data_IF_576703975328
#
_entry.id   IF_576703975328
#
_cell.length_a   1.000
_cell.length_b   1.000
_cell.length_c   1.000
_cell.angle_alpha   90.00
_cell.angle_beta   90.00
_cell.angle_gamma   90.00
#
_symmetry.space_group_name_H-M   'P 1'
#
loop_
_entity.id
_entity.type
_entity.pdbx_description
1 polymer ?
#
# COMPACT_ATOMS: atom_id res chain seq x y z
N UNK A 1 15.50 26.13 -17.05
CA UNK A 1 13.72 25.53 -16.37
C UNK A 1 13.45 25.03 -15.09
N UNK A 2 14.17 25.50 -13.91
CA UNK A 2 13.90 25.00 -12.45
C UNK A 2 12.63 24.32 -12.40
N UNK A 3 12.59 23.07 -12.19
CA UNK A 3 11.37 22.29 -11.54
C UNK A 3 11.41 22.19 -9.85
N UNK A 4 10.36 22.46 -9.58
CA UNK A 4 10.37 22.43 -8.04
C UNK A 4 9.98 21.28 -7.48
N UNK A 5 10.84 20.09 -7.44
CA UNK A 5 10.48 18.97 -7.08
C UNK A 5 10.24 18.86 -5.49
N UNK A 6 8.75 18.88 -4.94
CA UNK A 6 8.90 19.10 -3.75
C UNK A 6 9.41 17.38 -3.47
N UNK A 7 10.65 17.15 -2.66
CA UNK A 7 11.26 16.29 -2.18
C UNK A 7 10.82 15.96 -0.52
N UNK A 8 10.17 14.81 -0.15
CA UNK A 8 9.79 14.22 0.86
C UNK A 8 11.18 13.51 1.35
N UNK A 9 11.80 13.94 2.08
CA UNK A 9 13.08 13.06 2.79
C UNK A 9 13.02 12.47 4.16
N UNK A 10 13.85 11.22 4.02
CA UNK A 10 13.82 10.38 5.23
C UNK A 10 14.37 11.27 6.43
N UNK A 11 13.70 12.17 6.86
CA UNK A 11 13.84 12.70 8.43
C UNK A 11 14.19 11.79 9.10
N UNK A 12 15.42 12.02 10.03
CA UNK A 12 15.80 10.83 11.09
C UNK A 12 15.15 11.94 12.57
N UNK A 13 14.81 13.19 12.51
CA UNK A 13 14.67 13.75 13.54
C UNK A 13 13.04 13.33 14.21
N UNK A 14 13.26 13.16 15.64
CA UNK A 14 12.31 12.78 16.63
C UNK A 14 11.15 13.88 16.75
N UNK A 15 10.08 13.76 16.69
CA UNK A 15 9.13 15.11 16.91
C UNK A 15 9.21 15.06 18.69
N UNK A 16 9.46 16.64 19.05
CA UNK A 16 9.71 16.90 20.42
C UNK A 16 8.29 16.55 21.20
N UNK A 17 8.57 16.05 22.48
CA UNK A 17 7.17 15.51 22.83
C UNK A 17 6.03 16.59 23.23
N UNK A 18 6.68 17.77 23.99
CA UNK A 18 5.39 18.66 23.94
C UNK A 18 5.17 19.54 22.67
N UNK A 19 5.21 18.99 21.49
CA UNK A 19 4.19 18.80 19.94
C UNK A 19 3.38 17.73 20.08
N UNK A 20 3.59 16.88 19.90
CA UNK A 20 3.09 15.42 20.14
C UNK A 20 2.17 15.76 21.38
N UNK A 21 2.33 16.03 22.55
CA UNK A 21 1.73 16.13 23.42
C UNK A 21 0.22 17.48 23.20
N UNK A 22 0.45 18.84 22.17
CA UNK A 22 -0.23 18.96 21.93
C UNK A 22 -1.14 19.24 20.42
N UNK A 23 -0.42 18.11 19.51
CA UNK A 23 -0.62 17.41 18.28
C UNK A 23 -2.26 16.61 18.87
N UNK A 24 -1.88 15.66 19.87
CA UNK A 24 -3.08 14.38 20.68
C UNK A 24 -4.00 15.60 21.50
N UNK A 25 -3.82 16.40 21.80
CA UNK A 25 -4.99 16.99 22.65
C UNK A 25 -5.87 17.70 21.30
N UNK A 26 -5.54 18.52 20.35
CA UNK A 26 -5.61 19.37 18.87
C UNK A 26 -6.59 17.99 18.13
N UNK A 27 -5.95 16.69 17.86
CA UNK A 27 -5.97 15.70 17.25
C UNK A 27 -7.11 15.00 17.78
N UNK A 28 -7.65 14.95 19.52
CA UNK A 28 -9.45 14.53 20.31
C UNK A 28 -10.00 15.27 19.74
N UNK A 29 -9.77 16.81 19.69
CA UNK A 29 -11.51 17.61 19.59
C UNK A 29 -11.26 17.42 17.95
N UNK A 30 -10.45 17.39 17.34
CA UNK A 30 -10.44 17.04 15.96
C UNK A 30 -11.55 15.79 15.49
N UNK A 31 -11.04 14.54 15.98
CA UNK A 31 -11.74 13.84 16.07
C UNK A 31 -13.15 13.43 16.57
N UNK A 32 -12.82 13.98 17.52
CA UNK A 32 -14.57 14.34 18.41
C UNK A 32 -15.84 15.25 17.48
N UNK A 33 -15.18 16.19 16.90
CA UNK A 33 -16.08 16.74 15.90
C UNK A 33 -16.71 16.12 14.89
N UNK A 34 -15.85 15.67 14.24
CA UNK A 34 -15.65 14.88 13.26
C UNK A 34 -16.72 13.74 13.23
N UNK A 35 -16.67 12.52 14.46
CA UNK A 35 -17.08 12.02 14.51
C UNK A 35 -18.79 11.90 15.03
N UNK A 36 -18.76 13.29 15.55
CA UNK A 36 -20.03 13.44 16.19
C UNK A 36 -21.17 14.39 15.10
N UNK A 37 -20.32 14.70 14.09
CA UNK A 37 -21.37 15.22 12.85
C UNK A 37 -21.38 14.62 12.01
N UNK A 38 -20.71 13.39 11.29
CA UNK A 38 -20.40 12.71 10.09
C UNK A 38 -20.39 11.04 10.75
N UNK A 39 -19.95 10.83 12.11
CA UNK A 39 -20.09 9.28 12.25
C UNK A 39 -18.23 8.83 11.61
N UNK A 40 -18.29 7.94 12.72
CA UNK A 40 -17.01 6.90 12.62
C UNK A 40 -16.60 6.55 11.30
N UNK A 41 -17.67 6.42 10.41
CA UNK A 41 -17.04 5.67 8.92
C UNK A 41 -16.51 6.91 8.08
N UNK A 42 -17.18 8.13 8.03
CA UNK A 42 -16.93 9.38 7.44
C UNK A 42 -15.25 9.55 7.77
N UNK A 43 -14.48 9.58 9.06
CA UNK A 43 -13.82 9.73 9.87
C UNK A 43 -12.46 9.07 8.97
N UNK A 44 -12.99 7.05 8.80
CA UNK A 44 -12.21 6.24 7.99
C UNK A 44 -12.27 6.66 6.58
N UNK A 45 -13.29 7.18 5.90
CA UNK A 45 -13.08 7.48 4.57
C UNK A 45 -12.10 8.83 4.18
N UNK A 46 -12.33 9.72 5.16
CA UNK A 46 -11.68 10.73 4.90
C UNK A 46 -9.86 10.30 5.19
N UNK A 47 -9.63 9.40 6.19
CA UNK A 47 -8.31 8.96 7.08
C UNK A 47 -7.88 8.34 5.50
N UNK A 48 -8.52 7.45 4.58
CA UNK A 48 -8.10 6.76 3.64
C UNK A 48 -8.03 7.91 2.60
N UNK A 49 -8.03 8.82 2.71
CA UNK A 49 -7.80 10.13 1.09
C UNK A 49 -6.55 10.55 1.71
N UNK A 50 -5.78 10.42 0.41
CA UNK A 50 -4.42 11.15 0.52
C UNK A 50 -4.23 12.21 0.84
N UNK A 51 -4.88 13.21 0.36
CA UNK A 51 -5.19 14.65 0.22
C UNK A 51 -5.39 14.92 1.82
N UNK A 52 -6.39 14.69 2.43
CA UNK A 52 -7.18 15.05 3.83
C UNK A 52 -6.48 14.55 4.42
N UNK A 53 -5.63 13.21 4.80
CA UNK A 53 -4.93 12.82 5.34
C UNK A 53 -3.16 13.78 5.58
N UNK A 54 -2.95 14.27 4.37
CA UNK A 54 -2.01 14.90 4.70
C UNK A 54 -1.95 16.65 4.95
N UNK A 55 -3.51 16.72 4.63
CA UNK A 55 -4.07 18.41 5.24
C UNK A 55 -4.18 18.29 6.84
N UNK A 56 -4.80 17.36 7.31
CA UNK A 56 -5.18 16.57 8.83
C UNK A 56 -3.42 17.18 9.91
N UNK A 57 -2.06 16.27 8.81
CA UNK A 57 -1.00 16.12 9.73
C UNK A 57 -0.34 17.83 9.39
N UNK A 58 -0.59 18.69 8.40
CA UNK A 58 -0.26 20.02 8.70
C UNK A 58 -1.07 20.71 9.38
N UNK A 59 -2.06 20.51 9.81
CA UNK A 59 -3.24 21.15 10.39
C UNK A 59 -3.03 21.00 11.96
N UNK A 60 -2.45 19.84 12.29
CA UNK A 60 -1.40 19.01 13.76
C UNK A 60 -0.41 19.64 13.96
N UNK A 61 0.13 20.71 12.81
CA UNK A 61 1.15 21.44 12.95
C UNK A 61 2.72 20.42 12.75
N UNK A 62 2.56 19.74 12.14
CA UNK A 62 3.65 18.51 11.41
C UNK A 62 4.01 19.32 9.79
N UNK A 63 5.32 19.30 9.75
CA UNK A 63 5.65 19.25 8.04
C UNK A 63 5.23 18.85 6.97
N UNK A 64 4.59 19.81 6.28
CA UNK A 64 3.88 19.27 5.01
C UNK A 64 5.36 18.65 3.84
N UNK A 65 5.89 18.32 4.14
CA UNK A 65 7.26 17.67 3.08
C UNK A 65 8.32 17.05 4.30
N UNK A 66 7.53 16.53 5.32
CA UNK A 66 8.18 15.02 6.13
C UNK A 66 8.03 14.00 6.13
N UNK A 67 9.00 13.27 6.15
CA UNK A 67 8.39 11.38 6.23
C UNK A 67 8.03 11.20 7.62
N UNK A 68 8.36 12.10 8.40
CA UNK A 68 7.74 11.71 9.87
C UNK A 68 6.28 11.76 10.07
N UNK A 69 5.74 12.31 9.04
CA UNK A 69 4.14 13.08 9.17
C UNK A 69 3.17 11.75 9.44
N UNK A 70 3.61 11.13 8.55
CA UNK A 70 2.38 9.51 8.37
C UNK A 70 2.50 8.70 9.77
N UNK A 71 3.77 8.79 10.24
CA UNK A 71 4.27 8.03 11.19
C UNK A 71 4.02 8.71 12.98
N UNK A 72 4.25 10.36 12.70
CA UNK A 72 3.86 10.50 13.69
C UNK A 72 2.11 11.28 14.02
N UNK A 73 1.23 11.25 12.82
CA UNK A 73 -0.20 11.87 12.72
C UNK A 73 -0.74 10.58 13.01
N UNK A 74 -0.60 9.25 12.84
CA UNK A 74 -1.41 7.97 13.02
C UNK A 74 -1.28 7.88 14.23
N UNK A 75 0.01 7.84 15.00
CA UNK A 75 0.56 7.53 16.72
C UNK A 75 -0.43 8.73 17.54
N UNK A 76 -0.08 9.90 16.78
CA UNK A 76 -1.32 10.73 17.40
C UNK A 76 -2.81 10.66 17.62
N UNK A 77 -2.85 10.21 16.54
CA UNK A 77 -4.39 9.86 16.57
C UNK A 77 -4.59 8.35 17.14
N UNK A 78 -3.78 8.00 17.27
CA UNK A 78 -4.20 6.68 18.34
C UNK A 78 -4.19 7.16 19.51
N UNK A 79 -3.21 7.90 19.94
CA UNK A 79 -3.07 8.56 21.52
C UNK A 79 -4.52 9.72 21.60
N UNK A 80 -4.84 10.29 20.69
CA UNK A 80 -6.11 11.12 20.88
C UNK A 80 -7.03 10.65 21.04
N UNK A 81 -7.69 8.73 20.65
CA UNK A 81 -8.84 8.42 20.77
C UNK A 81 -8.61 7.68 21.98
N UNK A 82 -7.26 7.12 23.01
CA UNK A 82 -6.99 6.34 23.85
C UNK A 82 -8.42 6.53 24.66
N UNK A 83 -8.72 5.56 25.48
CA UNK A 83 -10.23 5.76 26.46
C UNK A 83 -11.32 6.42 25.91
N UNK A 84 -11.44 6.50 24.49
CA UNK A 84 -12.55 7.07 23.87
C UNK A 84 -13.03 6.14 22.93
N UNK A 85 -12.19 4.97 22.17
CA UNK A 85 -12.69 4.29 21.04
C UNK A 85 -13.76 3.84 21.38
N UNK A 86 -14.93 3.18 22.14
CA UNK A 86 -16.00 2.76 22.36
C UNK A 86 -16.78 3.77 22.21
N UNK A 87 -16.66 4.73 22.54
CA UNK A 87 -17.81 6.16 22.68
C UNK A 87 -17.54 6.96 20.89
N UNK A 88 -16.55 6.81 20.76
CA UNK A 88 -16.24 7.44 19.19
C UNK A 88 -16.59 5.86 17.86
N UNK A 89 -16.32 5.10 18.68
CA UNK A 89 -16.67 3.49 17.57
C UNK A 89 -15.66 3.29 16.76
N UNK A 90 -14.49 3.83 16.70
CA UNK A 90 -13.33 4.24 16.02
C UNK A 90 -11.92 3.61 16.78
N UNK A 91 -11.43 2.49 15.93
CA UNK A 91 -10.26 1.87 16.35
C UNK A 91 -9.08 2.13 15.62
N UNK A 92 -7.77 2.71 15.76
CA UNK A 92 -6.16 2.10 14.92
C UNK A 92 -5.88 1.41 15.76
N UNK A 93 -5.15 0.50 14.68
CA UNK A 93 -3.96 -0.13 14.83
C UNK A 93 -2.84 -0.46 14.56
N UNK A 94 -2.01 -0.99 15.04
CA UNK A 94 -0.47 -1.08 14.66
C UNK A 94 -0.04 0.20 14.42
N UNK A 95 1.35 0.15 13.95
CA UNK A 95 2.37 2.01 13.72
C UNK A 95 3.70 1.49 13.31
N UNK A 96 4.74 2.10 14.12
CA UNK A 96 5.96 2.43 12.50
C UNK A 96 6.43 0.91 13.67
N UNK A 97 7.66 0.44 12.45
CA UNK A 97 8.80 -1.12 13.03
C UNK A 97 7.81 -2.18 13.59
N UNK A 98 8.36 -2.29 14.88
CA UNK A 98 8.04 -4.11 14.88
C UNK A 98 6.44 -3.44 15.85
N UNK A 99 5.77 -2.42 15.83
CA UNK A 99 4.07 -2.37 16.27
C UNK A 99 3.53 -2.74 14.96
N UNK A 100 3.47 -2.21 14.07
CA UNK A 100 3.31 -2.58 12.67
C UNK A 100 2.68 -4.12 12.45
N UNK A 101 3.70 -4.93 13.07
CA UNK A 101 3.28 -6.42 13.45
C UNK A 101 2.77 -7.03 14.33
N UNK A 102 1.97 -6.13 15.50
CA UNK A 102 1.19 -6.36 16.23
C UNK A 102 -0.29 -5.89 16.19
N UNK A 103 -0.30 -5.51 14.83
CA UNK A 103 -1.85 -5.04 14.27
C UNK A 103 -2.52 -5.83 14.11
N UNK A 104 -2.32 -7.72 13.97
CA UNK A 104 -3.75 -8.49 13.67
C UNK A 104 -3.95 -8.92 15.16
N UNK A 105 -3.38 -9.09 16.35
CA UNK A 105 -3.47 -8.95 17.86
C UNK A 105 -4.02 -7.81 18.33
N UNK A 106 -3.89 -6.48 17.66
CA UNK A 106 -4.68 -5.32 18.54
C UNK A 106 -5.89 -5.62 17.64
N UNK A 107 -6.09 -5.78 16.26
CA UNK A 107 -7.68 -5.97 16.25
C UNK A 107 -8.49 -6.99 16.25
N UNK A 108 -7.64 -8.23 17.02
CA UNK A 108 -8.34 -9.26 17.38
C UNK A 108 -8.66 -9.15 18.73
N UNK A 109 -7.97 -8.30 19.33
CA UNK A 109 -8.27 -8.18 21.16
C UNK A 109 -9.45 -7.08 21.10
N UNK A 110 -9.51 -5.53 19.95
CA UNK A 110 -10.70 -5.26 19.74
C UNK A 110 -11.86 -6.13 19.20
N UNK A 111 -11.88 -6.78 18.71
CA UNK A 111 -13.31 -7.88 17.97
C UNK A 111 -13.31 -8.51 19.43
N UNK A 112 -13.10 -8.79 19.88
CA UNK A 112 -13.26 -9.81 21.30
C UNK A 112 -14.09 -8.63 22.11
N UNK A 113 -13.40 -7.92 22.47
CA UNK A 113 -13.45 -6.16 23.49
C UNK A 113 -15.27 -5.95 23.33
N UNK A 114 -15.15 -6.10 22.00
CA UNK A 114 -16.70 -5.18 21.03
C UNK A 114 -17.37 -6.22 21.08
N UNK A 115 -17.20 -7.29 21.14
CA UNK A 115 -18.12 -8.85 21.03
C UNK A 115 -18.56 -8.80 19.36
N UNK A 116 -17.54 -8.54 18.47
CA UNK A 116 -18.22 -8.23 16.89
C UNK A 116 -18.29 -10.16 16.57
N UNK A 117 -19.35 -9.91 15.63
CA UNK A 117 -20.17 -11.02 14.86
C UNK A 117 -18.28 -12.14 14.58
N UNK A 118 -18.95 -13.22 14.93
CA UNK A 118 -17.91 -14.35 14.39
C UNK A 118 -17.29 -14.10 13.05
N UNK A 119 -16.43 -14.45 12.53
CA UNK A 119 -15.31 -13.87 11.99
C UNK A 119 -15.06 -12.69 11.26
N UNK A 120 -15.44 -11.44 11.82
CA UNK A 120 -15.87 -10.24 11.36
C UNK A 120 -14.15 -9.83 11.70
N UNK A 121 -13.69 -10.48 12.84
CA UNK A 121 -11.99 -10.24 13.87
C UNK A 121 -11.01 -10.43 12.76
N UNK A 122 -11.32 -12.12 12.34
CA UNK A 122 -10.30 -12.31 11.48
C UNK A 122 -10.61 -11.72 9.54
N UNK A 123 -11.59 -11.49 9.19
CA UNK A 123 -11.51 -10.75 8.15
C UNK A 123 -10.83 -9.36 8.14
N UNK A 124 -11.36 -8.83 9.09
CA UNK A 124 -10.30 -7.81 9.23
C UNK A 124 -8.77 -7.73 9.23
N UNK A 125 -8.32 -8.33 10.27
CA UNK A 125 -6.57 -9.35 9.93
C UNK A 125 -6.85 -9.56 8.54
N UNK A 126 -7.45 -10.03 8.25
CA UNK A 126 -6.83 -10.65 6.94
C UNK A 126 -6.59 -9.59 5.47
N UNK A 127 -7.64 -8.49 5.52
CA UNK A 127 -7.42 -7.60 4.85
C UNK A 127 -6.87 -6.37 5.42
N UNK A 128 -5.98 -6.33 6.73
CA UNK A 128 -4.60 -5.76 7.24
C UNK A 128 -3.52 -6.50 6.72
N UNK A 129 -3.56 -7.65 6.64
CA UNK A 129 -2.55 -8.66 5.98
C UNK A 129 -2.63 -8.28 4.44
N UNK A 130 -3.01 -8.22 3.94
CA UNK A 130 -4.02 -8.68 2.35
C UNK A 130 -2.83 -7.16 2.26
N UNK A 131 -3.33 -5.73 2.32
CA UNK A 131 -3.44 -4.60 2.14
C UNK A 131 -1.60 -4.32 2.44
N UNK A 132 -0.69 -4.87 3.80
CA UNK A 132 0.54 -5.16 3.80
C UNK A 132 1.68 -5.96 2.40
N UNK A 133 0.84 -7.32 2.01
CA UNK A 133 1.59 -7.91 1.11
C UNK A 133 1.24 -7.56 -0.26
N UNK A 134 0.63 -6.82 -0.99
CA UNK A 134 0.24 -6.08 -1.62
C UNK A 134 0.99 -5.12 -1.67
N UNK A 135 0.81 -3.81 -1.25
CA UNK A 135 1.82 -2.96 -1.22
C UNK A 135 3.28 -3.52 -1.37
N UNK A 136 4.17 -4.31 -0.42
CA UNK A 136 5.31 -5.21 -0.51
C UNK A 136 5.57 -5.77 -1.71
N UNK A 137 4.70 -6.68 -2.29
CA UNK A 137 4.91 -7.97 -3.35
C UNK A 137 4.69 -7.71 -4.57
N UNK A 138 3.38 -7.16 -4.92
CA UNK A 138 2.98 -6.37 -6.09
C UNK A 138 3.23 -5.35 -6.68
N UNK A 139 3.45 -4.27 -6.11
CA UNK A 139 3.93 -3.29 -6.48
C UNK A 139 5.92 -3.15 -6.44
N UNK A 140 6.17 -3.23 -6.70
CA UNK A 140 8.24 -3.53 -6.95
C UNK A 140 8.47 -2.43 -7.32
N UNK A 141 8.74 -1.15 -6.51
CA UNK A 141 9.50 -0.06 -7.38
C UNK A 141 10.25 0.49 -6.13
N UNK A 142 11.13 -0.32 -5.44
CA UNK A 142 12.27 -0.55 -4.21
C UNK A 142 11.43 -0.30 -3.10
N UNK A 143 10.75 0.08 -2.78
CA UNK A 143 9.77 1.17 -0.97
C UNK A 143 9.43 -0.51 -0.59
N UNK A 144 10.56 -0.73 0.57
CA UNK A 144 10.22 -1.51 1.62
C UNK A 144 9.02 -1.07 3.42
N UNK A 145 8.26 -1.68 3.29
CA UNK A 145 7.12 -1.31 4.29
C UNK A 145 7.75 -1.19 5.73
N UNK A 146 7.62 -0.30 5.93
CA UNK A 146 7.95 -0.27 7.24
C UNK A 146 7.19 0.70 8.79
N UNK A 147 5.67 1.16 8.54
CA UNK A 147 4.85 1.44 8.72
C UNK A 147 3.65 0.89 8.49
N UNK A 148 2.55 0.29 8.96
CA UNK A 148 1.26 0.18 9.31
C UNK A 148 0.50 0.41 10.26
N UNK A 149 -0.76 1.32 9.88
CA UNK A 149 -1.83 1.92 10.49
C UNK A 149 -3.21 1.02 10.31
N UNK A 150 -3.94 0.40 10.94
CA UNK A 150 -5.08 0.04 10.11
C UNK A 150 -6.20 0.87 10.93
N UNK A 151 -7.09 1.57 10.35
CA UNK A 151 -8.10 1.84 10.78
C UNK A 151 -9.43 1.29 10.94
N UNK A 152 -10.60 1.05 11.56
CA UNK A 152 -11.63 0.23 11.22
C UNK A 152 -12.94 1.03 12.30
N UNK A 153 -13.72 0.89 11.94
CA UNK A 153 -15.00 1.75 12.54
C UNK A 153 -15.98 0.03 13.02
N UNK A 154 -16.65 0.56 14.42
CA UNK A 154 -17.72 -0.52 14.62
C UNK A 154 -18.33 -1.19 13.32
N UNK A 155 -18.93 -0.01 12.47
CA UNK A 155 -20.08 -0.08 11.80
C UNK A 155 -19.47 -1.24 10.63
N UNK A 156 -17.87 -1.46 10.88
CA UNK A 156 -16.62 -2.29 9.50
C UNK A 156 -16.11 -1.77 8.19
N UNK A 157 -16.41 -0.29 8.48
CA UNK A 157 -15.73 0.52 7.50
C UNK A 157 -14.13 0.13 7.54
N UNK A 158 -13.52 0.02 6.99
CA UNK A 158 -11.83 0.42 7.17
C UNK A 158 -11.36 0.99 6.55
N UNK A 159 -9.89 1.30 6.79
CA UNK A 159 -8.98 2.00 5.32
C UNK A 159 -7.19 1.58 6.72
N UNK A 160 -6.37 1.73 5.28
CA UNK A 160 -4.99 1.44 5.84
C UNK A 160 -4.45 2.58 5.43
N UNK A 161 -3.32 2.94 6.08
CA UNK A 161 -1.98 3.59 5.80
C UNK A 161 -1.07 3.22 5.67
N UNK A 162 -0.16 3.36 4.53
CA UNK A 162 0.98 2.32 4.68
C UNK A 162 2.38 3.46 4.05
N UNK A 163 3.61 3.13 4.82
CA UNK A 163 4.25 3.51 4.10
C UNK A 163 5.88 2.82 4.00
N UNK A 164 6.02 3.03 2.96
CA UNK A 164 7.04 2.28 2.45
C UNK A 164 9.05 3.48 2.39
N UNK A 165 10.42 3.06 2.63
CA UNK A 165 11.18 3.93 2.18
C UNK A 165 11.92 3.09 1.25
N UNK A 166 12.74 3.93 0.82
CA UNK A 166 13.74 3.89 0.16
C UNK A 166 14.90 4.25 0.59
N UNK A 167 15.79 3.49 1.05
CA UNK A 167 17.35 3.72 1.50
C UNK A 167 17.89 4.22 0.22
N UNK A 168 17.96 3.90 -0.57
CA UNK A 168 18.89 4.21 -1.79
C UNK A 168 18.66 5.86 -2.28
N UNK A 169 17.25 6.77 -2.41
CA UNK A 169 17.54 7.73 -2.68
C UNK A 169 16.56 8.51 -1.69
N UNK A 170 16.93 7.73 -0.34
CA UNK A 170 16.33 8.48 0.89
C UNK A 170 14.80 9.08 1.14
N UNK A 171 14.05 8.27 0.49
CA UNK A 171 12.65 8.91 0.12
C UNK A 171 11.62 7.53 0.31
N UNK A 172 10.43 8.73 0.84
CA UNK A 172 9.20 7.43 1.12
C UNK A 172 7.74 7.78 0.40
N UNK A 173 7.36 6.69 0.35
CA UNK A 173 6.02 6.27 -0.54
C UNK A 173 5.07 5.79 0.70
N UNK A 174 3.78 6.41 0.24
CA UNK A 174 2.57 6.22 1.27
C UNK A 174 1.31 5.97 0.25
N UNK A 175 0.83 4.72 0.91
CA UNK A 175 -0.46 3.90 0.19
C UNK A 175 -1.40 4.10 1.45
N UNK A 176 -2.80 4.20 0.67
CA UNK A 176 -3.94 4.24 1.20
C UNK A 176 -4.69 3.55 0.75
N UNK A 177 -5.69 3.15 1.94
CA UNK A 177 -6.82 1.84 0.86
C UNK A 177 -7.83 2.17 2.05
N UNK A 178 -9.29 1.76 1.46
CA UNK A 178 -10.74 1.99 1.87
C UNK A 178 -11.37 0.99 1.33
N UNK A 179 -12.08 0.45 2.43
CA UNK A 179 -13.04 -1.06 2.45
C UNK A 179 -13.50 -0.74 1.51
N UNK A 180 -14.19 0.43 0.73
CA UNK A 180 -15.27 0.67 -0.37
C UNK A 180 -14.76 0.59 -1.80
N UNK A 181 -13.61 0.84 -1.39
CA UNK A 181 -13.02 0.40 -3.60
C UNK A 181 -12.21 -0.91 -3.08
N UNK A 182 -11.89 -1.26 -2.12
CA UNK A 182 -10.93 -2.80 -1.94
C UNK A 182 -11.70 -3.60 -2.14
N UNK A 183 -12.36 -4.11 -3.04
CA UNK A 183 -13.76 -5.20 -3.17
C UNK A 183 -12.63 -6.10 -3.60
N UNK A 184 -11.85 -5.91 -4.74
CA UNK A 184 -10.97 -6.75 -5.17
C UNK A 184 -9.19 -6.20 -4.48
N UNK A 185 -8.65 -7.13 -3.66
CA UNK A 185 -7.76 -6.85 -3.05
C UNK A 185 -6.46 -6.82 -3.80
N UNK A 186 -6.38 -7.31 -5.06
CA UNK A 186 -5.44 -7.66 -5.92
C UNK A 186 -5.57 -6.24 -6.91
N UNK A 187 -6.55 -6.40 -7.85
CA UNK A 187 -6.40 -5.26 -8.69
C UNK A 187 -6.91 -4.09 -8.48
N UNK A 188 -6.80 -2.96 -8.90
CA UNK A 188 -6.01 -1.56 -8.66
C UNK A 188 -6.91 -1.60 -7.16
N UNK A 189 -6.79 -1.94 -6.33
CA UNK A 189 -6.79 -1.88 -4.62
C UNK A 189 -7.12 -0.50 -4.07
N UNK A 190 -6.15 0.64 -4.26
CA UNK A 190 -5.61 1.53 -3.42
C UNK A 190 -6.35 3.01 -3.71
N UNK A 191 -7.23 3.43 -2.46
CA UNK A 191 -7.52 4.93 -3.01
C UNK A 191 -6.90 5.90 -2.94
N UNK A 192 -5.50 5.91 -2.88
CA UNK A 192 -4.16 6.51 -3.76
C UNK A 192 -2.90 6.01 -3.32
N UNK A 193 -2.33 6.61 -4.03
CA UNK A 193 -0.15 6.12 -3.75
C UNK A 193 0.26 7.48 -3.95
N UNK A 194 1.18 7.95 -2.79
CA UNK A 194 2.05 9.16 -2.70
C UNK A 194 3.32 9.02 -2.54
N UNK A 195 3.87 9.57 -3.64
CA UNK A 195 5.03 9.83 -3.71
C UNK A 195 5.65 10.88 -4.32
N UNK A 196 7.57 10.92 -4.19
CA UNK A 196 7.75 12.04 -4.63
C UNK A 196 8.18 12.38 -5.83
N UNK A 197 7.83 11.24 -6.60
CA UNK A 197 7.78 11.19 -8.27
C UNK A 197 7.87 10.05 -8.51
N UNK A 198 7.48 9.76 -9.59
CA UNK A 198 7.29 8.11 -10.37
C UNK A 198 8.40 7.73 -10.72
N UNK A 199 9.01 6.33 -10.68
CA UNK A 199 9.93 5.60 -10.72
C UNK A 199 9.04 4.92 -12.32
N UNK A 200 9.88 5.24 -13.40
CA UNK A 200 10.17 4.46 -14.71
C UNK A 200 10.38 2.91 -14.26
N UNK A 201 9.97 2.08 -15.22
CA UNK A 201 9.98 0.87 -15.29
C UNK A 201 9.54 -0.24 -13.55
N UNK A 202 8.55 0.48 -13.28
CA UNK A 202 8.08 0.21 -12.12
C UNK A 202 7.08 -1.26 -12.32
N UNK A 203 7.43 -2.48 -12.00
CA UNK A 203 6.54 -3.74 -11.53
C UNK A 203 5.58 -3.70 -11.17
N UNK A 204 4.33 -3.56 -11.68
CA UNK A 204 3.01 -3.22 -11.06
C UNK A 204 2.23 -4.44 -11.54
N UNK A 205 1.71 -5.11 -10.51
CA UNK A 205 1.09 -6.28 -10.53
C UNK A 205 -0.22 -6.10 -10.12
N UNK A 206 -0.24 -4.99 -9.72
CA UNK A 206 -1.90 -4.78 -8.97
C UNK A 206 -2.40 -4.05 -10.44
N UNK A 207 -1.67 -3.73 -11.22
CA UNK A 207 -2.63 -2.82 -12.93
C UNK A 207 -3.73 -3.90 -13.05
N UNK A 208 -4.89 -3.50 -13.99
CA UNK A 208 -5.31 -3.97 -14.42
C UNK A 208 -4.70 -5.17 -15.52
N UNK A 209 -3.96 -4.27 -16.62
CA UNK A 209 -3.32 -4.99 -17.19
C UNK A 209 -2.27 -5.99 -17.27
N UNK A 210 -2.25 -6.18 -15.96
CA UNK A 210 -0.89 -7.37 -15.29
C UNK A 210 -2.40 -8.70 -15.23
N UNK A 211 -3.40 -8.06 -15.47
CA UNK A 211 -4.39 -9.71 -15.39
C UNK A 211 -3.94 -11.20 -16.20
N UNK A 212 -3.17 -11.01 -17.24
CA UNK A 212 -2.81 -12.13 -17.68
C UNK A 212 -1.62 -13.11 -16.84
N UNK A 213 -0.77 -12.17 -16.16
CA UNK A 213 0.59 -12.44 -16.07
C UNK A 213 -0.13 -12.91 -14.46
N UNK A 214 -0.51 -12.23 -13.78
CA UNK A 214 -1.73 -12.85 -12.39
C UNK A 214 -1.93 -14.65 -12.84
N UNK A 215 -3.19 -14.84 -13.39
CA UNK A 215 -3.55 -15.88 -14.22
C UNK A 215 -2.66 -16.76 -14.11
N UNK A 216 -1.61 -16.19 -15.29
CA UNK A 216 -0.51 -17.47 -15.56
C UNK A 216 0.40 -17.98 -14.50
N UNK A 217 0.49 -16.76 -13.54
CA UNK A 217 1.22 -17.29 -12.27
C UNK A 217 0.92 -18.29 -11.38
N UNK A 218 -0.67 -18.57 -11.25
CA UNK A 218 -1.56 -19.41 -10.45
C UNK A 218 -1.46 -20.88 -11.39
N UNK A 219 -1.77 -20.73 -12.79
CA UNK A 219 -1.42 -21.76 -13.57
C UNK A 219 0.22 -22.12 -13.95
N UNK A 220 0.90 -21.77 -13.54
CA UNK A 220 2.58 -22.25 -13.22
C UNK A 220 2.50 -22.89 -12.19
N UNK A 221 2.12 -22.81 -10.92
CA UNK A 221 2.00 -23.42 -9.48
C UNK A 221 1.11 -24.50 -9.78
N UNK A 222 0.08 -24.12 -10.32
CA UNK A 222 -0.94 -25.20 -10.25
C UNK A 222 -0.10 -26.70 -11.26
N UNK A 223 0.45 -26.29 -12.54
CA UNK A 223 1.47 -27.23 -13.16
C UNK A 223 2.12 -28.11 -12.77
N UNK A 224 2.80 -27.80 -11.22
CA UNK A 224 3.67 -28.03 -10.62
C UNK A 224 5.26 -27.96 -9.92
N UNK A 225 5.79 -28.36 -9.22
CA UNK A 225 7.16 -27.73 -8.94
C UNK A 225 8.36 -28.18 -9.64
N UNK A 226 8.31 -29.38 -10.65
CA UNK A 226 9.44 -29.41 -11.23
C UNK A 226 8.82 -28.88 -12.85
N UNK A 227 8.00 -28.56 -13.08
CA UNK A 227 7.70 -27.78 -14.68
C UNK A 227 8.30 -26.19 -14.17
N UNK A 228 7.68 -25.41 -12.91
CA UNK A 228 7.68 -24.50 -13.00
C UNK A 228 9.42 -24.21 -12.76
N UNK A 229 10.51 -24.66 -11.55
CA UNK A 229 11.69 -25.20 -11.86
C UNK A 229 12.42 -25.17 -12.68
N UNK A 230 11.86 -26.16 -13.62
CA UNK A 230 12.53 -26.04 -15.22
C UNK A 230 12.30 -24.62 -15.60
N UNK A 231 11.51 -24.04 -15.90
CA UNK A 231 10.95 -22.57 -16.59
C UNK A 231 11.93 -21.79 -15.62
N UNK A 232 11.79 -21.80 -14.32
CA UNK A 232 12.82 -20.89 -14.11
C UNK A 232 14.22 -21.11 -14.09
N UNK A 233 14.76 -22.25 -14.20
CA UNK A 233 16.09 -22.77 -14.65
C UNK A 233 16.47 -22.59 -16.11
N UNK A 234 15.20 -22.35 -17.27
CA UNK A 234 15.85 -21.68 -18.38
C UNK A 234 15.40 -20.64 -18.32
N UNK A 235 14.96 -19.73 -17.92
CA UNK A 235 15.16 -18.50 -17.63
C UNK A 235 16.99 -17.88 -17.27
N UNK A 236 17.20 -18.64 -16.07
CA UNK A 236 18.62 -18.39 -15.07
C UNK A 236 19.82 -19.09 -16.19
N UNK A 237 19.85 -19.87 -16.91
CA UNK A 237 20.75 -20.41 -18.23
C UNK A 237 20.83 -19.41 -19.39
N UNK A 238 19.88 -18.54 -19.32
CA UNK A 238 19.54 -17.38 -20.51
C UNK A 238 19.02 -16.48 -20.25
N UNK A 239 19.61 -15.67 -19.05
CA UNK A 239 19.67 -14.54 -18.19
C UNK A 239 20.82 -14.15 -18.39
N UNK A 240 21.53 -13.83 -19.96
CA UNK A 240 22.39 -12.29 -20.57
C UNK A 240 21.45 -11.35 -20.52
N UNK A 241 22.80 -10.14 -20.84
CA UNK A 241 22.04 -9.35 -21.46
C UNK A 241 21.71 -8.71 -22.61
N UNK A 242 21.11 -9.76 -23.76
CA UNK A 242 21.10 -10.21 -24.87
C UNK A 242 20.20 -11.26 -25.27
N UNK A 243 18.90 -11.69 -24.30
CA UNK A 243 17.85 -12.75 -24.82
C UNK A 243 16.20 -12.70 -24.96
N UNK A 244 15.90 -12.73 -26.11
CA UNK A 244 14.56 -12.83 -26.21
C UNK A 244 14.43 -13.78 -27.04
N UNK A 245 12.91 -14.72 -26.49
CA UNK A 245 12.88 -16.03 -27.44
C UNK A 245 12.28 -15.87 -28.87
N UNK A 246 12.62 -16.97 -29.43
CA UNK A 246 12.08 -17.43 -30.61
C UNK A 246 11.95 -18.59 -30.67
N UNK A 247 9.95 -19.57 -30.82
CA UNK A 247 9.78 -20.62 -30.87
C UNK A 247 9.71 -21.41 -32.04
N UNK A 248 10.29 -22.14 -32.55
CA UNK A 248 10.40 -22.75 -33.76
C UNK A 248 9.60 -24.08 -33.94
N UNK A 249 8.66 -25.02 -34.11
CA UNK A 249 8.47 -26.05 -34.02
C UNK A 249 8.91 -26.86 -35.34
N UNK A 250 9.81 -28.15 -35.16
CA UNK A 250 9.83 -28.98 -36.15
C UNK A 250 9.70 -30.47 -35.69
N UNK A 251 8.78 -31.34 -36.54
CA UNK A 251 8.37 -32.60 -36.35
C UNK A 251 8.48 -33.05 -34.49
N UNK A 252 6.99 -32.54 -34.18
CA UNK A 252 6.73 -32.76 -32.82
C UNK A 252 7.87 -32.34 -32.09
N UNK A 253 8.94 -31.65 -32.10
CA UNK A 253 9.74 -31.26 -30.91
C UNK A 253 9.92 -29.67 -31.30
N UNK A 254 9.83 -28.72 -30.07
CA UNK A 254 10.06 -27.77 -29.81
C UNK A 254 11.71 -26.94 -29.59
N UNK A 255 11.91 -26.44 -30.72
CA UNK A 255 13.49 -25.98 -30.60
C UNK A 255 13.31 -23.98 -30.25
N UNK A 256 13.73 -24.22 -28.83
CA UNK A 256 13.86 -22.46 -28.21
C UNK A 256 15.36 -21.92 -28.24
N UNK A 257 15.67 -20.93 -29.88
CA UNK A 257 16.86 -20.15 -29.84
C UNK A 257 16.13 -19.07 -29.40
N UNK A 258 17.60 -18.32 -28.66
CA UNK A 258 17.21 -16.97 -27.94
C UNK A 258 18.15 -16.55 -28.50
N UNK A 259 17.72 -15.04 -28.80
CA UNK A 259 17.98 -13.23 -29.33
C UNK A 259 17.43 -12.48 -28.85
N UNK A 260 18.01 -11.25 -27.86
CA UNK A 260 17.35 -10.54 -27.05
C UNK A 260 16.81 -8.90 -28.89
N UNK A 261 17.88 -8.37 -29.19
CA UNK A 261 17.58 -7.54 -29.56
C UNK A 261 17.09 -6.30 -28.16
N UNK A 262 18.03 -5.56 -27.60
CA UNK A 262 18.23 -4.75 -26.77
C UNK A 262 17.24 -3.61 -26.78
N UNK A 263 16.27 -3.37 -28.12
CA UNK A 263 16.08 -2.14 -28.39
C UNK A 263 14.53 -1.37 -27.72
N UNK A 264 14.34 -2.37 -26.89
CA UNK A 264 13.06 -2.19 -25.60
C UNK A 264 13.11 -3.13 -24.26
N UNK A 265 14.11 -3.04 -24.18
CA UNK A 265 14.37 -3.31 -22.62
C UNK A 265 15.88 -2.86 -22.22
N UNK A 266 15.62 -1.59 -22.00
CA UNK A 266 17.37 -1.17 -21.27
C UNK A 266 17.36 -1.30 -19.72
N UNK A 267 16.51 -1.74 -18.93
CA UNK A 267 16.82 -2.08 -17.47
C UNK A 267 15.77 -2.77 -17.36
N UNK A 268 15.33 -4.02 -16.95
CA UNK A 268 14.30 -4.98 -16.02
C UNK A 268 15.12 -5.20 -14.88
N UNK A 269 14.37 -4.66 -13.60
CA UNK A 269 14.79 -4.59 -12.21
C UNK A 269 15.11 -6.46 -12.02
N UNK A 270 15.56 -7.06 -12.94
CA UNK A 270 15.50 -8.67 -12.41
C UNK A 270 16.90 -9.52 -12.89
N UNK A 271 17.41 -7.95 -14.44
CA UNK A 271 18.62 -9.00 -14.76
C UNK A 271 19.56 -9.14 -14.24
N UNK A 272 19.74 -8.47 -13.28
CA UNK A 272 20.48 -8.93 -11.90
C UNK A 272 20.15 -9.54 -10.60
N UNK A 273 19.36 -9.81 -10.52
CA UNK A 273 18.83 -11.01 -9.45
C UNK A 273 19.02 -12.41 -9.87
N UNK A 274 20.00 -13.01 -8.69
CA UNK A 274 20.27 -14.42 -8.68
C UNK A 274 19.23 -15.37 -8.05
N UNK A 275 17.95 -15.90 -8.87
CA UNK A 275 16.91 -16.85 -8.56
C UNK A 275 17.78 -18.38 -8.12
N UNK A 276 18.86 -18.22 -8.37
CA UNK A 276 19.31 -19.74 -9.11
C UNK A 276 19.97 -20.41 -7.42
N UNK A 277 20.34 -19.76 -6.39
CA UNK A 277 20.57 -20.49 -5.40
C UNK A 277 19.90 -19.97 -4.13
N UNK A 278 18.90 -19.48 -4.33
CA UNK A 278 17.62 -19.16 -3.54
C UNK A 278 16.50 -20.71 -3.12
N UNK A 279 17.69 -20.85 -1.67
CA UNK A 279 16.78 -22.56 -0.91
C UNK A 279 15.03 -21.78 -0.82
N UNK A 280 15.39 -20.39 0.10
CA UNK A 280 13.98 -20.38 -0.01
C UNK A 280 12.92 -20.28 -0.34
N UNK A 281 12.94 -19.98 -2.20
CA UNK A 281 12.33 -19.55 -2.97
C UNK A 281 11.75 -21.01 -3.60
N UNK A 282 12.92 -21.60 -3.71
CA UNK A 282 12.57 -23.05 -3.92
C UNK A 282 11.49 -23.58 -3.04
N UNK A 283 11.79 -23.45 -1.44
CA UNK A 283 10.90 -24.08 -0.68
C UNK A 283 9.28 -23.02 -0.42
N UNK A 284 9.02 -22.30 -1.11
CA UNK A 284 7.99 -21.54 -1.34
C UNK A 284 7.18 -21.88 -2.34
N UNK A 285 8.13 -21.86 -3.49
CA UNK A 285 7.55 -22.53 -4.91
C UNK A 285 6.62 -24.14 -4.72
N UNK A 286 8.02 -24.88 -3.85
CA UNK A 286 7.34 -26.10 -3.30
C UNK A 286 6.17 -25.94 -2.48
N UNK A 287 6.09 -25.21 -1.44
CA UNK A 287 4.79 -25.49 -0.33
C UNK A 287 3.29 -24.55 -1.49
N UNK A 288 3.71 -23.34 -2.78
CA UNK A 288 2.58 -23.20 -3.59
C UNK A 288 2.03 -24.09 -4.44
N UNK A 289 2.83 -25.00 -4.68
CA UNK A 289 2.96 -26.40 -5.81
C UNK A 289 1.84 -27.39 -5.07
N UNK A 290 2.05 -27.55 -3.84
CA UNK A 290 1.46 -28.88 -3.05
C UNK A 290 -0.11 -27.86 -2.78
N UNK A 291 0.24 -26.84 -1.95
CA UNK A 291 -1.06 -25.79 -1.89
C UNK A 291 -2.08 -25.93 -3.20
N UNK A 292 -1.68 -25.35 -4.19
CA UNK A 292 -2.49 -25.01 -5.24
C UNK A 292 -3.21 -24.13 -5.38
N UNK A 293 -3.10 -22.80 -4.48
CA UNK A 293 -4.03 -21.92 -4.66
C UNK A 293 -5.02 -21.69 -6.26
N UNK A 294 -6.25 -21.31 -5.95
CA UNK A 294 -7.20 -21.72 -7.39
C UNK A 294 -7.30 -20.27 -7.91
N UNK A 295 -7.07 -18.95 -6.86
CA UNK A 295 -6.83 -17.31 -6.85
C UNK A 295 -5.75 -17.11 -7.05
N UNK A 296 -5.19 -15.62 -7.58
CA UNK A 296 -4.01 -15.16 -7.22
C UNK A 296 -4.05 -14.21 -5.74
N UNK A 297 -5.14 -14.21 -5.67
CA UNK A 297 -5.14 -13.91 -4.01
C UNK A 297 -5.09 -14.47 -3.14
N UNK A 298 -5.42 -16.09 -3.06
CA UNK A 298 -4.66 -17.29 -2.43
C UNK A 298 -3.03 -17.37 -2.27
N UNK A 299 -2.85 -17.26 -3.71
CA UNK A 299 -1.25 -17.47 -4.02
C UNK A 299 -0.48 -16.09 -3.06
N UNK A 300 -0.76 -15.02 -2.83
CA UNK A 300 -0.35 -13.95 -2.31
C UNK A 300 -0.68 -14.10 -0.80
N UNK A 301 -1.72 -14.44 -0.26
CA UNK A 301 -2.18 -15.00 1.09
C UNK A 301 -0.61 -15.94 1.78
N UNK A 302 -1.24 -16.70 0.89
CA UNK A 302 -0.21 -17.85 1.45
C UNK A 302 1.45 -17.32 2.04
N UNK A 303 1.75 -18.20 3.11
CA UNK A 303 2.98 -17.57 4.31
C UNK A 303 3.95 -17.81 3.36
N UNK A 304 4.61 -16.67 3.83
CA UNK A 304 6.12 -16.73 3.30
C UNK A 304 6.37 -16.42 1.51
N UNK A 305 5.01 -16.19 0.60
CA UNK A 305 5.23 -15.47 -0.48
C UNK A 305 5.23 -13.84 -0.33
N UNK A 306 6.12 -13.67 -1.04
CA UNK A 306 6.72 -12.30 -0.95
C UNK A 306 7.12 -11.50 -2.28
N UNK A 307 8.22 -10.73 -2.55
CA UNK A 307 7.86 -9.95 -3.59
C UNK A 307 9.33 -10.44 -4.79
N UNK A 308 10.40 -11.18 -4.09
CA UNK A 308 10.65 -12.09 -4.86
C UNK A 308 9.86 -13.23 -5.57
N UNK A 309 9.29 -14.52 -4.89
CA UNK A 309 8.64 -15.14 -5.18
C UNK A 309 7.57 -14.99 -6.13
N UNK A 310 7.14 -13.58 -5.93
CA UNK A 310 5.96 -12.45 -7.20
C UNK A 310 6.48 -12.11 -8.54
N UNK A 311 7.93 -12.17 -7.97
CA UNK A 311 8.78 -11.42 -9.56
C UNK A 311 9.07 -12.46 -10.04
N UNK A 312 9.71 -13.75 -9.18
CA UNK A 312 9.82 -15.00 -10.46
C UNK A 312 8.48 -15.56 -11.29
N UNK A 313 7.53 -15.93 -10.53
CA UNK A 313 6.80 -16.43 -11.11
C UNK A 313 6.35 -15.39 -12.24
N UNK A 314 6.36 -13.75 -12.00
CA UNK A 314 5.85 -13.02 -13.20
C UNK A 314 6.87 -12.99 -14.57
N UNK A 315 8.31 -13.47 -14.38
CA UNK A 315 9.38 -12.77 -14.73
C UNK A 315 8.96 -14.14 -15.99
N UNK A 316 8.39 -15.66 -15.39
CA UNK A 316 8.59 -16.57 -16.30
C UNK A 316 7.24 -16.82 -17.37
N UNK A 317 6.52 -16.03 -16.60
CA UNK A 317 4.90 -15.93 -17.18
C UNK A 317 5.19 -15.02 -18.39
N UNK A 318 6.28 -13.54 -18.14
CA UNK A 318 6.36 -12.76 -19.09
C UNK A 318 7.47 -13.46 -20.67
N UNK A 319 8.05 -13.97 -20.06
CA UNK A 319 9.40 -14.18 -20.96
C UNK A 319 8.83 -15.95 -21.52
N UNK A 320 8.85 -16.62 -20.65
CA UNK A 320 8.62 -17.80 -21.22
C UNK A 320 7.06 -17.96 -22.07
N UNK A 321 6.35 -17.12 -22.17
CA UNK A 321 4.88 -17.67 -22.50
C UNK A 321 4.06 -15.98 -22.73
N UNK A 322 4.78 -14.86 -22.38
CA UNK A 322 4.33 -13.67 -23.29
C UNK A 322 3.23 -12.61 -22.75
N UNK A 323 2.88 -13.34 -21.32
CA UNK A 323 2.23 -12.89 -20.42
C UNK A 323 2.86 -11.37 -19.67
N UNK A 324 2.87 -10.48 -20.76
CA UNK A 324 3.23 -9.08 -19.74
C UNK A 324 2.94 -8.82 -18.64
N UNK A 325 3.56 -8.60 -17.48
CA UNK A 325 2.67 -7.22 -16.74
C UNK A 325 2.68 -5.71 -16.66
N UNK A 326 2.12 -5.24 -16.05
CA UNK A 326 2.36 -3.71 -16.07
C UNK A 326 3.86 -3.25 -15.70
N UNK A 327 4.46 -2.27 -16.29
CA UNK A 327 5.59 -1.45 -16.09
C UNK A 327 4.79 0.01 -15.67
N UNK A 328 4.05 0.44 -15.25
CA UNK A 328 3.69 1.70 -14.89
C UNK A 328 3.59 2.08 -13.29
N UNK A 329 4.03 3.26 -12.88
CA UNK A 329 3.58 3.11 -11.65
C UNK A 329 2.37 3.71 -11.27
N UNK A 330 2.07 3.12 -10.62
CA UNK A 330 0.64 3.33 -10.10
C UNK A 330 0.94 4.43 -8.64
N UNK A 331 1.68 5.49 -8.33
CA UNK A 331 1.64 6.50 -7.76
C UNK A 331 0.72 7.78 -8.83
N UNK A 332 -0.42 8.34 -7.86
CA UNK A 332 -1.17 9.19 -7.90
C UNK A 332 -1.51 10.72 -7.77
N UNK A 333 -0.42 10.32 -6.42
CA UNK A 333 -0.77 11.86 -5.51
C UNK A 333 0.98 11.95 -5.76
N UNK A 334 0.78 13.35 -5.47
CA UNK A 334 2.28 14.06 -4.75
C UNK A 334 1.95 14.49 -3.94
N UNK A 335 2.91 14.45 -2.69
CA UNK A 335 2.49 15.62 -1.40
C UNK A 335 2.07 16.62 -1.59
N UNK A 336 1.74 17.51 -2.56
CA UNK A 336 1.36 18.93 -2.76
C UNK A 336 0.20 18.67 -3.28
N UNK A 337 -0.29 17.37 -3.38
CA UNK A 337 -1.86 17.70 -3.69
C UNK A 337 -1.68 17.91 -5.59
N UNK A 338 -0.26 17.15 -6.34
CA UNK A 338 -0.89 18.17 -7.71
C UNK A 338 0.60 18.93 -7.40
N UNK A 339 1.26 19.22 -8.76
CA UNK A 339 2.42 20.09 -8.84
C UNK A 339 2.00 21.51 -9.26
N UNK A 340 1.72 22.39 -8.29
CA UNK A 340 1.34 24.06 -8.75
C UNK A 340 2.30 24.03 -10.47
N UNK A 341 2.92 23.27 -11.28
CA UNK A 341 3.83 22.81 -12.08
C UNK A 341 2.88 21.82 -12.98
N UNK A 342 1.92 21.58 -12.34
CA UNK A 342 1.09 20.30 -13.62
C UNK A 342 2.09 18.99 -12.88
N UNK A 343 2.59 18.69 -12.33
CA UNK A 343 3.87 17.25 -12.10
C UNK A 343 3.77 17.12 -11.07
N UNK A 344 3.72 15.92 -10.84
CA UNK A 344 3.34 14.61 -12.02
C UNK A 344 2.06 15.34 -12.77
N UNK A 345 0.98 15.77 -11.90
CA UNK A 345 -0.94 16.20 -12.13
C UNK A 345 -0.66 17.92 -11.67
N UNK A 346 -1.90 18.23 -12.25
CA UNK A 346 -2.22 19.45 -11.65
C UNK A 346 -2.82 19.72 -10.29
N UNK A 347 -2.90 20.99 -9.88
CA UNK A 347 -3.77 20.30 -8.19
C UNK A 347 -5.13 20.19 -7.96
N UNK A 348 -5.32 19.40 -8.00
CA UNK A 348 -6.90 19.55 -7.79
C UNK A 348 -7.28 20.27 -7.05
N UNK A 349 -7.69 21.66 -7.37
CA UNK A 349 -8.58 22.69 -6.59
C UNK A 349 -9.78 22.31 -5.61
N UNK A 350 -10.62 21.56 -6.14
CA UNK A 350 -11.42 21.26 -5.87
C UNK A 350 -11.57 20.57 -4.70
N UNK A 351 -11.46 19.26 -4.55
CA UNK A 351 -10.30 18.31 -3.23
C UNK A 351 -10.06 19.08 -2.36
N UNK A 352 -8.96 19.87 -2.54
CA UNK A 352 -8.94 21.34 -1.67
C UNK A 352 -9.34 21.98 -0.63
N UNK A 353 -10.16 22.67 -1.83
CA UNK A 353 -10.91 23.59 -0.94
C UNK A 353 -12.08 23.00 -0.47
N UNK A 354 -12.60 21.72 -0.71
CA UNK A 354 -13.79 21.14 0.26
C UNK A 354 -12.98 20.73 1.58
N UNK A 355 -11.85 19.93 1.55
CA UNK A 355 -11.00 19.97 2.68
C UNK A 355 -10.34 21.40 3.40
N UNK A 356 -9.81 22.12 2.85
CA UNK A 356 -10.35 23.05 3.80
C UNK A 356 -11.13 23.58 4.62
N UNK A 357 -11.98 23.27 3.94
CA UNK A 357 -13.83 23.96 4.79
C UNK A 357 -13.94 22.60 5.75
N UNK A 358 -14.12 21.73 5.17
CA UNK A 358 -14.38 20.61 6.62
C UNK A 358 -13.86 21.05 7.80
N UNK A 359 -11.99 21.35 7.19
CA UNK A 359 -10.95 21.25 8.71
C UNK A 359 -11.14 22.49 9.37
N UNK A 360 -11.59 23.64 8.60
CA UNK A 360 -11.98 25.63 8.93
C UNK A 360 -13.44 24.95 10.06
N UNK A 361 -14.28 24.05 9.53
CA UNK A 361 -15.35 24.12 10.37
C UNK A 361 -15.31 23.56 11.65
N UNK A 362 -14.05 22.31 11.54
CA UNK A 362 -14.10 21.47 12.55
C UNK A 362 -13.26 22.02 13.54
N UNK A 363 -12.11 22.64 13.10
CA UNK A 363 -11.72 23.66 13.83
C UNK A 363 -12.18 25.02 14.25
N UNK A 364 -13.04 25.62 13.74
CA UNK A 364 -13.96 26.52 14.50
C UNK A 364 -14.82 25.94 15.70
N UNK A 365 -15.40 24.38 15.50
CA UNK A 365 -16.67 23.87 16.20
C UNK A 365 -15.98 23.18 17.88
N UNK A 366 -14.44 22.80 17.40
CA UNK A 366 -13.24 22.56 18.47
C UNK A 366 -13.16 23.90 19.75
N UNK A 367 -13.23 24.94 19.11
CA UNK A 367 -13.41 26.64 19.90
C UNK A 367 -14.42 26.84 20.36
N UNK A 368 -15.75 26.29 20.31
CA UNK A 368 -16.75 26.59 20.75
C UNK A 368 -17.13 25.98 22.09
N UNK A 369 -17.77 26.97 22.84
CA UNK A 369 -18.55 26.79 24.28
C UNK A 369 -19.41 25.43 24.15
N UNK A 370 -19.90 24.86 24.91
CA UNK A 370 -20.35 23.39 25.19
C UNK A 370 -22.08 23.89 24.59
N UNK A 371 -22.29 24.90 25.23
CA UNK A 371 -24.10 25.32 24.59
C UNK A 371 -24.04 25.31 23.27
N UNK A 372 -23.12 26.28 22.57
CA UNK A 372 -22.62 26.40 21.40
C UNK A 372 -22.64 25.27 20.68
N UNK A 373 -21.89 24.20 20.58
CA UNK A 373 -21.77 22.83 20.13
C UNK A 373 -22.78 22.41 20.43
N UNK A 374 -23.80 22.01 21.19
CA UNK A 374 -25.16 21.50 20.92
C UNK A 374 -25.65 22.08 20.09
N UNK A 375 -25.96 23.89 19.83
CA UNK A 375 -26.81 24.51 18.96
C UNK A 375 -26.05 24.27 17.24
N UNK A 376 -25.13 24.14 17.45
CA UNK A 376 -24.68 23.84 16.27
C UNK A 376 -24.77 21.74 15.62
N UNK A 377 -25.23 21.37 16.59
CA UNK A 377 -24.92 19.77 16.27
C UNK A 377 -26.34 19.49 15.60
N UNK A 378 -27.22 20.50 16.19
CA UNK A 378 -28.96 20.14 16.48
C UNK A 378 -29.52 21.15 15.10
N UNK A 379 -28.42 21.23 14.20
CA UNK A 379 -28.69 22.02 12.73
C UNK A 379 -27.99 21.09 11.50
#
# INVERSE_FOLDING_TARGET
>A
MRRGIATFTLDTGHCPPWLFERMVKLGREMVRVLVAEHGPDEFIRRIADPVWFQSLGTVLAFDWNASGLTTILTAALKEAIRHEEKDLGLFICGGKGKTSRKTPDEILGWAETLSLPDGSGSNLVYNSRMAAKVDNSLIQDGYQIYHHAFFFSRNGAWAVVQQGMNEADASARRYHWFSENARDLICEPHSGIIAPARIEHTLNLTARDSESNRKLSVELVDAGFNPVMKDIEILRAHASPLSKMVSLRHKGEQLTFLHLENKEFADHPVVQEDFSKSRYLEKILRLLCDTRPKTYEQLIATEGVGPKTVRALSLVGEVIYGAKPSYEDPARYSFAHGGKDATPYPVDRTTYDQTIATLAEAVRHSRMNALDKDKALQR
#
